data_IF_573182879500
#
_entry.id   IF_573182879500
#
_cell.length_a   1.000
_cell.length_b   1.000
_cell.length_c   1.000
_cell.angle_alpha   90.00
_cell.angle_beta   90.00
_cell.angle_gamma   90.00
#
_symmetry.space_group_name_H-M   'P 1'
#
loop_
_entity.id
_entity.type
_entity.pdbx_description
1 polymer ?
#
# COMPACT_ATOMS: atom_id res chain seq x y z
N UNK A 1 1.72 -1.86 13.24
CA UNK A 1 0.09 -1.42 13.23
C UNK A 1 -0.19 -2.11 12.46
N UNK A 2 -1.76 -2.68 12.43
CA UNK A 2 -2.43 -3.06 11.24
C UNK A 2 -3.43 -2.26 10.18
N UNK A 3 -2.90 -2.28 9.21
CA UNK A 3 -3.60 -1.21 7.80
C UNK A 3 -4.60 -2.17 7.39
N UNK A 4 -5.82 -1.83 7.33
CA UNK A 4 -6.75 -2.87 6.48
C UNK A 4 -6.44 -2.62 4.92
N UNK A 5 -6.71 -3.71 3.67
CA UNK A 5 -6.21 -3.09 2.36
C UNK A 5 -7.49 -4.11 2.26
N UNK A 6 -7.54 -4.57 0.75
CA UNK A 6 -8.66 -4.83 0.42
C UNK A 6 -9.39 -6.63 1.05
N UNK A 7 -10.12 -7.20 0.42
CA UNK A 7 -10.75 -8.10 0.87
C UNK A 7 -10.96 -9.01 2.48
N UNK A 8 -10.62 -8.29 3.28
CA UNK A 8 -10.41 -8.37 4.25
C UNK A 8 -9.17 -8.75 5.23
N UNK A 9 -7.72 -8.47 4.39
CA UNK A 9 -6.66 -8.75 4.50
C UNK A 9 -5.75 -7.51 5.17
N UNK A 10 -4.31 -7.39 5.50
CA UNK A 10 -4.56 -6.29 6.60
C UNK A 10 -2.43 -6.27 6.41
N UNK A 11 -1.90 -4.95 6.11
CA UNK A 11 -0.81 -4.59 6.20
C UNK A 11 0.06 -4.80 7.76
N UNK A 12 0.77 -5.18 7.62
CA UNK A 12 1.79 -4.98 9.56
C UNK A 12 2.44 -3.89 8.86
N UNK A 13 2.05 -2.77 9.68
CA UNK A 13 3.48 -1.05 8.83
C UNK A 13 4.49 -1.27 9.50
N UNK A 14 4.93 -2.27 10.93
CA UNK A 14 6.45 -2.22 10.97
C UNK A 14 6.84 -3.18 9.93
N UNK A 15 6.66 -3.90 9.03
CA UNK A 15 7.54 -4.70 7.96
C UNK A 15 6.80 -3.99 6.47
N UNK A 16 6.38 -3.02 6.33
CA UNK A 16 6.50 -2.27 4.96
C UNK A 16 7.68 -2.02 5.16
N UNK A 17 8.72 -2.02 3.79
CA UNK A 17 9.95 -1.70 3.08
C UNK A 17 9.52 -0.40 2.70
N UNK A 18 9.11 -0.36 1.64
CA UNK A 18 8.56 0.76 0.60
C UNK A 18 7.21 1.03 0.12
N UNK A 19 6.88 2.04 -0.16
CA UNK A 19 5.83 2.45 -1.07
C UNK A 19 6.27 3.18 -2.25
N UNK A 20 6.10 3.04 -3.26
CA UNK A 20 5.41 3.48 -4.57
C UNK A 20 4.51 3.92 -5.06
N UNK A 21 4.33 5.05 -6.21
CA UNK A 21 3.45 5.32 -6.96
C UNK A 21 3.62 5.27 -8.42
N UNK A 22 2.75 5.25 -8.71
CA UNK A 22 2.88 5.37 -10.37
C UNK A 22 1.51 5.66 -11.05
N UNK A 23 1.44 6.11 -12.19
CA UNK A 23 0.38 7.07 -13.05
C UNK A 23 0.49 6.46 -14.04
N UNK A 24 -0.62 5.89 -14.24
CA UNK A 24 -0.89 4.87 -15.53
C UNK A 24 -1.24 6.08 -16.37
N UNK A 25 -0.77 5.67 -18.00
CA UNK A 25 -1.19 6.65 -19.38
C UNK A 25 -2.77 6.85 -19.56
N UNK A 26 -3.33 6.19 -18.77
CA UNK A 26 -4.93 6.56 -18.86
C UNK A 26 -5.31 6.99 -18.02
N UNK A 27 -4.52 7.65 -16.72
CA UNK A 27 -4.63 8.36 -16.27
C UNK A 27 -5.10 8.21 -13.92
N UNK A 28 -5.08 6.76 -14.15
CA UNK A 28 -5.37 6.12 -12.92
C UNK A 28 -3.50 5.93 -11.99
N UNK A 29 -3.96 5.36 -11.07
CA UNK A 29 -2.76 5.58 -10.50
C UNK A 29 -2.75 3.83 -9.54
N UNK A 30 -1.46 3.57 -9.51
CA UNK A 30 -1.40 2.26 -9.09
C UNK A 30 -0.56 3.36 -7.55
N UNK A 31 -0.36 2.13 -6.08
CA UNK A 31 0.09 2.35 -5.09
C UNK A 31 0.71 0.73 -4.75
N UNK A 32 2.30 0.46 -4.84
CA UNK A 32 2.79 -0.56 -4.29
C UNK A 32 3.43 -0.24 -2.90
N UNK A 33 3.13 -1.34 -2.32
CA UNK A 33 3.64 -1.59 -0.72
C UNK A 33 4.35 -2.87 -0.75
N UNK A 34 5.49 -2.69 -0.83
CA UNK A 34 6.69 -3.80 -0.08
C UNK A 34 6.76 -4.13 0.77
N UNK A 35 6.81 -5.27 0.99
CA UNK A 35 6.46 -5.30 3.12
C UNK A 35 7.38 -7.25 2.97
N UNK A 36 7.58 -7.05 4.31
CA UNK A 36 8.26 -8.84 4.55
C UNK A 36 6.79 -9.21 5.45
N UNK A 37 6.41 -10.76 4.98
CA UNK A 37 5.57 -11.19 5.27
C UNK A 37 6.15 -11.62 6.76
N UNK A 38 6.03 -11.76 7.72
CA UNK A 38 6.52 -12.35 9.21
C UNK A 38 6.77 -13.78 9.11
N UNK A 39 6.28 -14.44 8.10
CA UNK A 39 6.13 -15.93 8.06
C UNK A 39 7.27 -16.56 6.22
N UNK A 40 7.57 -15.79 5.64
CA UNK A 40 8.80 -15.41 4.50
C UNK A 40 9.96 -14.75 4.62
N UNK A 41 10.54 -15.50 4.23
CA UNK A 41 12.05 -14.92 4.08
C UNK A 41 11.80 -13.89 2.68
N UNK A 42 10.97 -13.89 2.41
CA UNK A 42 11.06 -13.18 0.80
C UNK A 42 10.23 -11.91 1.30
N UNK A 43 10.34 -11.04 0.06
CA UNK A 43 9.43 -9.38 0.21
C UNK A 43 8.48 -9.70 -0.39
N UNK A 44 7.49 -8.99 -0.64
CA UNK A 44 6.12 -9.23 -1.00
C UNK A 44 5.78 -8.15 -1.61
N UNK A 45 4.80 -7.48 -2.64
CA UNK A 45 4.47 -6.35 -2.94
C UNK A 45 2.46 -6.53 -2.72
N UNK A 46 1.93 -5.83 -2.09
CA UNK A 46 0.93 -5.59 -2.61
C UNK A 46 0.55 -4.07 -3.22
N UNK A 47 -0.29 -4.30 -4.81
CA UNK A 47 -0.54 -3.25 -5.57
C UNK A 47 -2.26 -3.02 -5.55
N UNK A 48 -2.10 -1.65 -4.46
CA UNK A 48 -3.72 -1.01 -5.36
C UNK A 48 -4.09 0.05 -6.56
N UNK A 49 -4.85 -0.35 -6.89
CA UNK A 49 -5.16 0.41 -8.29
C UNK A 49 -6.04 1.64 -7.44
N UNK A 50 -6.17 3.01 -8.50
CA UNK A 50 -7.15 4.34 -8.13
C UNK A 50 -7.59 4.24 -9.44
N UNK A 51 -8.59 5.03 -9.85
CA UNK A 51 -8.89 5.57 -10.76
C UNK A 51 -8.75 7.05 -10.59
N UNK A 52 -8.60 8.09 -9.09
CA UNK A 52 -8.36 9.41 -8.98
C UNK A 52 -7.05 8.80 -8.39
N UNK A 53 -6.23 10.67 -8.68
CA UNK A 53 -5.31 11.00 -7.68
C UNK A 53 -5.83 10.95 -5.89
N UNK A 54 -7.08 11.50 -6.28
CA UNK A 54 -7.41 11.93 -4.70
C UNK A 54 -7.49 11.00 -3.64
N UNK A 55 -8.21 9.66 -4.26
CA UNK A 55 -8.55 8.47 -3.68
C UNK A 55 -7.34 7.76 -3.37
N UNK A 56 -5.63 7.50 -4.25
CA UNK A 56 -4.62 7.24 -3.70
C UNK A 56 -3.96 7.94 -2.60
N UNK A 57 -4.28 9.65 -2.36
CA UNK A 57 -3.70 10.63 -1.79
C UNK A 57 -4.46 10.07 -0.52
N UNK A 58 -5.87 9.58 -0.15
CA UNK A 58 -6.62 9.45 1.00
C UNK A 58 -5.89 8.12 1.47
N UNK A 59 -5.46 7.18 0.67
CA UNK A 59 -4.78 5.77 0.91
C UNK A 59 -4.01 6.03 1.55
N UNK A 60 -2.89 7.04 1.15
CA UNK A 60 -1.26 7.05 1.49
C UNK A 60 -1.56 7.76 2.87
N UNK A 61 -2.45 8.46 3.31
CA UNK A 61 -2.68 9.58 4.19
C UNK A 61 -3.22 8.69 5.38
N UNK A 62 -3.87 7.81 5.24
CA UNK A 62 -3.87 6.63 6.02
C UNK A 62 -3.06 5.76 6.57
N UNK A 63 -1.97 5.13 5.31
CA UNK A 63 -1.47 4.23 5.82
C UNK A 63 -0.11 5.15 6.42
N UNK A 64 0.16 6.40 5.93
CA UNK A 64 1.01 7.15 7.06
C UNK A 64 0.56 7.19 8.36
N UNK A 65 -0.59 8.25 9.00
CA UNK A 65 -1.01 8.15 9.67
C UNK A 65 -0.74 6.42 11.07
N UNK A 66 -0.84 5.86 10.06
CA UNK A 66 -0.47 3.91 11.13
C UNK A 66 0.39 3.52 11.08
N UNK A 67 1.94 4.38 10.03
CA UNK A 67 3.22 4.53 10.34
C UNK A 67 3.82 5.26 11.53
N UNK A 68 2.78 6.29 11.87
CA UNK A 68 3.63 7.13 12.61
C UNK A 68 2.99 6.97 14.66
#
# INVERSE_FOLDING_TARGET
MLVKVEDGFYLNTQHIIAVRISKSQSGGFTVATEYTPNSVQKNAVFEKHFDTGLEAEVFLQHLHKAMS
#
